data_IF_327555539901
#
_entry.id   IF_327555539901
#
_cell.length_a   1.000
_cell.length_b   1.000
_cell.length_c   1.000
_cell.angle_alpha   90.00
_cell.angle_beta   90.00
_cell.angle_gamma   90.00
#
_symmetry.space_group_name_H-M   'P 1'
#
loop_
_entity.id
_entity.type
_entity.pdbx_description
1 polymer ?
#
# COMPACT_ATOMS: atom_id res chain seq x y z
N UNK A 1 -9.49 -11.06 16.53
CA UNK A 1 -9.24 -10.01 17.98
C UNK A 1 -9.55 -8.72 17.89
N UNK A 2 -10.36 -8.27 18.54
CA UNK A 2 -10.16 -6.49 18.27
C UNK A 2 -10.10 -5.55 19.49
N UNK A 3 -8.94 -4.69 19.47
CA UNK A 3 -8.45 -4.23 20.49
C UNK A 3 -9.42 -2.67 20.62
N UNK A 4 -9.63 -2.12 21.42
CA UNK A 4 -10.49 -0.95 21.17
C UNK A 4 -9.79 -0.15 22.63
N UNK A 5 -9.68 1.09 22.16
CA UNK A 5 -9.18 2.26 23.18
C UNK A 5 -10.37 2.46 24.60
N UNK A 6 -9.78 2.94 25.51
CA UNK A 6 -10.60 3.10 26.84
C UNK A 6 -11.81 4.42 25.91
N UNK A 7 -11.55 5.59 25.20
CA UNK A 7 -12.53 6.30 24.52
C UNK A 7 -13.06 5.74 23.43
N UNK A 8 -12.68 4.40 23.16
CA UNK A 8 -13.58 4.17 21.79
C UNK A 8 -13.13 4.62 20.87
N UNK A 9 -11.86 5.61 20.80
CA UNK A 9 -11.08 5.98 18.95
C UNK A 9 -10.46 5.11 18.21
N UNK A 10 -10.17 4.22 18.83
CA UNK A 10 -9.14 3.34 18.19
C UNK A 10 -9.81 1.79 18.14
N UNK A 11 -9.59 0.99 17.14
CA UNK A 11 -10.29 -0.36 17.38
C UNK A 11 -8.98 -0.50 16.23
N UNK A 12 -8.95 -1.87 16.73
CA UNK A 12 -7.92 -2.44 15.44
C UNK A 12 -8.50 -4.18 15.44
N UNK A 13 -8.43 -5.20 14.59
CA UNK A 13 -9.34 -6.20 14.53
C UNK A 13 -7.76 -6.67 13.63
N UNK A 14 -7.95 -7.67 14.60
CA UNK A 14 -6.65 -8.87 13.79
C UNK A 14 -7.48 -10.01 13.65
N UNK A 15 -7.18 -10.78 12.52
CA UNK A 15 -7.24 -12.39 11.78
C UNK A 15 -5.90 -13.25 11.25
N UNK A 16 -6.02 -14.12 11.35
CA UNK A 16 -4.83 -14.73 10.75
C UNK A 16 -5.39 -14.31 8.95
N UNK A 17 -6.32 -14.33 8.67
CA UNK A 17 -5.85 -14.22 7.34
C UNK A 17 -5.89 -13.08 6.80
N UNK A 18 -6.02 -11.84 7.60
CA UNK A 18 -6.01 -10.48 6.91
C UNK A 18 -4.67 -9.58 7.25
N UNK A 19 -3.77 -10.54 7.95
CA UNK A 19 -2.62 -9.74 7.98
C UNK A 19 -1.92 -9.33 6.69
N UNK A 20 -1.34 -8.11 6.22
CA UNK A 20 -0.57 -8.04 5.73
C UNK A 20 0.73 -8.88 5.34
N UNK A 21 0.94 -8.57 3.79
CA UNK A 21 2.35 -9.17 3.79
C UNK A 21 3.77 -8.29 4.55
N UNK A 22 3.52 -6.98 4.64
CA UNK A 22 4.40 -6.52 5.06
C UNK A 22 3.84 -5.23 5.87
N UNK A 23 4.43 -4.88 7.24
CA UNK A 23 4.08 -3.92 8.29
C UNK A 23 5.53 -3.34 8.61
N UNK A 24 5.46 -2.16 9.22
CA UNK A 24 6.12 -1.68 9.85
C UNK A 24 5.82 -0.17 10.11
N UNK A 25 7.10 0.60 10.64
CA UNK A 25 6.45 1.74 11.29
C UNK A 25 8.03 2.79 10.54
N UNK A 26 7.46 4.10 10.14
CA UNK A 26 8.14 5.01 9.84
C UNK A 26 8.17 5.56 10.81
N UNK A 27 10.00 6.35 10.50
CA UNK A 27 10.48 7.46 11.48
C UNK A 27 8.97 8.48 11.88
N UNK A 28 9.11 8.68 13.21
CA UNK A 28 7.67 9.75 13.50
C UNK A 28 6.65 8.79 13.64
N UNK A 29 6.48 7.48 13.93
CA UNK A 29 5.26 6.72 14.11
C UNK A 29 4.04 6.55 13.12
N UNK A 30 4.45 6.64 11.76
CA UNK A 30 3.14 6.69 11.25
C UNK A 30 3.53 4.93 10.38
N UNK A 31 2.39 4.15 10.65
CA UNK A 31 2.11 2.63 10.71
C UNK A 31 2.35 2.88 8.80
N UNK A 32 3.03 1.27 8.33
CA UNK A 32 2.99 1.45 7.06
C UNK A 32 2.68 -0.49 6.92
N UNK A 33 2.00 -0.08 5.51
CA UNK A 33 1.65 -1.74 5.42
C UNK A 33 1.54 -1.98 3.87
N UNK A 34 1.66 -3.09 3.11
CA UNK A 34 1.30 -3.33 1.64
C UNK A 34 1.26 -4.67 1.53
N UNK A 35 1.23 -5.10 0.60
CA UNK A 35 0.54 -6.71 -0.28
C UNK A 35 1.88 -6.20 -1.42
N UNK A 36 2.18 -7.38 -1.37
CA UNK A 36 3.47 -7.52 -3.02
C UNK A 36 2.76 -8.26 -3.97
N UNK A 37 2.47 -7.97 -4.89
CA UNK A 37 2.27 -8.96 -6.02
C UNK A 37 2.87 -8.34 -6.93
N UNK A 38 3.04 -9.90 -7.90
CA UNK A 38 4.07 -10.21 -9.14
C UNK A 38 3.13 -10.30 -10.24
N UNK A 39 3.35 -9.69 -11.78
CA UNK A 39 2.64 -10.22 -12.79
C UNK A 39 3.73 -10.54 -13.64
N UNK A 40 3.91 -11.13 -14.80
CA UNK A 40 4.79 -11.04 -15.97
C UNK A 40 4.42 -10.55 -17.13
N UNK A 41 2.84 -10.15 -16.95
CA UNK A 41 1.98 -9.62 -18.03
C UNK A 41 1.38 -8.06 -18.19
N UNK A 42 1.03 -7.93 -18.84
CA UNK A 42 1.06 -6.14 -19.32
C UNK A 42 -0.21 -5.48 -18.47
N UNK A 43 -0.49 -6.37 -17.72
CA UNK A 43 -1.24 -5.96 -16.63
C UNK A 43 -1.44 -6.39 -15.50
N UNK A 44 -2.15 -5.69 -14.38
CA UNK A 44 -2.36 -6.72 -13.29
C UNK A 44 -3.94 -6.51 -12.96
N UNK A 45 -4.65 -7.56 -12.66
CA UNK A 45 -5.81 -7.29 -12.22
C UNK A 45 -6.38 -7.04 -10.88
N UNK A 46 -7.45 -5.84 -10.26
CA UNK A 46 -8.23 -5.70 -8.77
C UNK A 46 -8.20 -6.98 -8.06
N UNK A 47 -8.68 -8.12 -8.59
CA UNK A 47 -8.78 -9.46 -7.90
C UNK A 47 -7.84 -9.95 -7.46
N UNK A 48 -6.72 -9.36 -7.71
CA UNK A 48 -5.42 -10.45 -6.91
C UNK A 48 -5.30 -10.21 -5.84
N UNK A 49 -5.91 -8.97 -5.32
CA UNK A 49 -6.09 -9.07 -3.88
C UNK A 49 -7.10 -10.08 -3.41
N UNK A 50 -7.34 -10.71 -2.40
CA UNK A 50 -8.05 -11.50 -1.79
C UNK A 50 -9.29 -10.46 -0.93
N UNK A 51 -10.52 -10.74 -0.63
CA UNK A 51 -11.32 -10.11 0.52
C UNK A 51 -10.32 -9.84 1.50
N UNK A 52 -9.91 -10.58 1.99
CA UNK A 52 -9.00 -10.50 3.71
C UNK A 52 -8.51 -9.17 3.32
N UNK A 53 -7.42 -9.19 2.00
CA UNK A 53 -6.39 -8.43 1.55
C UNK A 53 -6.71 -7.01 1.71
N UNK A 54 -8.33 -7.20 0.87
CA UNK A 54 -8.79 -5.77 0.97
C UNK A 54 -9.48 -5.05 2.03
N UNK A 55 -9.70 -6.00 3.05
CA UNK A 55 -10.26 -5.62 4.41
C UNK A 55 -9.52 -5.04 5.25
N UNK A 56 -8.21 -5.72 5.03
CA UNK A 56 -7.19 -5.64 6.04
C UNK A 56 -6.58 -4.30 5.25
N UNK A 57 -6.30 -3.82 4.01
CA UNK A 57 -5.54 -2.69 3.93
C UNK A 57 -6.69 -1.61 3.74
N UNK A 58 -7.80 -1.83 3.94
CA UNK A 58 -9.23 -0.55 4.51
C UNK A 58 -9.47 -0.41 5.69
N UNK A 59 -9.40 -1.23 6.60
CA UNK A 59 -9.01 -1.25 7.94
C UNK A 59 -7.42 0.08 8.05
N UNK A 60 -6.12 -0.14 7.64
CA UNK A 60 -5.26 0.41 8.10
C UNK A 60 -5.27 1.55 7.38
N UNK A 61 -6.03 1.56 6.41
CA UNK A 61 -5.93 2.90 5.31
C UNK A 61 -6.73 3.94 6.10
N UNK A 62 -7.58 3.57 6.94
CA UNK A 62 -8.69 4.34 7.13
C UNK A 62 -8.15 4.65 9.15
N UNK A 63 -7.10 3.88 9.52
CA UNK A 63 -6.53 4.36 11.01
C UNK A 63 -5.57 5.40 10.59
N UNK A 64 -5.02 5.23 9.19
CA UNK A 64 -3.93 6.51 9.16
C UNK A 64 -2.79 5.70 8.60
N UNK A 65 -2.74 4.46 8.40
CA UNK A 65 -1.08 4.14 7.83
C UNK A 65 -1.34 4.40 6.30
N UNK A 66 -0.32 3.96 6.05
CA UNK A 66 0.77 4.40 4.47
C UNK A 66 0.21 3.09 4.34
N UNK A 67 -0.90 2.84 3.33
CA UNK A 67 -1.28 1.43 2.58
C UNK A 67 -1.19 1.65 0.85
N UNK A 68 -0.43 0.57 0.72
CA UNK A 68 -0.39 0.67 -0.83
C UNK A 68 -0.33 -1.07 -1.44
N UNK A 69 -0.25 -0.97 -2.57
CA UNK A 69 0.42 -2.54 -3.31
C UNK A 69 1.68 -2.21 -4.06
N UNK A 70 2.43 -2.98 -3.80
CA UNK A 70 3.88 -3.21 -4.21
C UNK A 70 3.87 -4.01 -5.48
N UNK A 71 3.54 -3.39 -6.74
CA UNK A 71 3.91 -4.44 -7.78
C UNK A 71 5.17 -4.48 -8.25
N UNK A 72 5.34 -5.95 -8.94
CA UNK A 72 6.86 -5.83 -9.38
C UNK A 72 6.33 -6.73 -10.75
N UNK A 73 6.88 -5.99 -12.22
CA UNK A 73 5.94 -6.87 -13.33
C UNK A 73 7.52 -7.20 -14.05
N UNK A 74 7.64 -8.64 -14.38
CA UNK A 74 9.26 -9.03 -14.74
C UNK A 74 9.88 -8.83 -13.72
N UNK A 75 11.38 -8.32 -14.10
CA UNK A 75 12.48 -8.70 -12.63
C UNK A 75 12.67 -6.82 -12.18
N UNK A 76 12.79 -6.14 -12.82
CA UNK A 76 13.58 -4.95 -12.59
C UNK A 76 12.50 -3.76 -12.42
N UNK A 77 11.45 -3.83 -12.46
CA UNK A 77 10.07 -3.20 -12.56
C UNK A 77 9.12 -3.22 -11.41
N UNK A 78 9.23 -2.25 -10.53
CA UNK A 78 8.49 -1.98 -9.34
C UNK A 78 7.28 -0.99 -9.37
N UNK A 79 6.38 -0.94 -8.31
CA UNK A 79 5.37 0.23 -8.64
C UNK A 79 4.66 -0.09 -7.47
N UNK A 80 4.68 1.46 -6.23
CA UNK A 80 4.43 1.83 -5.62
C UNK A 80 2.50 2.35 -5.93
N UNK A 81 1.62 1.26 -5.49
CA UNK A 81 0.45 1.90 -6.09
C UNK A 81 -0.16 2.37 -4.73
N UNK A 82 -0.45 3.51 -4.42
CA UNK A 82 -1.40 3.82 -3.08
C UNK A 82 -2.44 3.05 -3.11
N UNK A 83 -2.86 2.35 -1.65
CA UNK A 83 -4.57 1.73 -1.67
C UNK A 83 -5.70 2.56 -2.65
N UNK A 84 -5.83 3.90 -1.92
CA UNK A 84 -6.52 4.19 -3.02
C UNK A 84 -6.70 4.38 -4.63
N UNK A 85 -5.62 4.36 -5.16
CA UNK A 85 -5.80 3.91 -6.36
C UNK A 85 -6.28 2.81 -7.08
N UNK A 86 -5.67 1.89 -6.24
CA UNK A 86 -5.98 0.20 -6.46
C UNK A 86 -7.87 0.31 -6.46
N UNK A 87 -7.89 0.89 -4.89
CA UNK A 87 -9.60 0.65 -4.89
C UNK A 87 -10.61 1.18 -5.92
N UNK A 88 -9.89 2.52 -6.06
CA UNK A 88 -10.68 3.23 -7.02
C UNK A 88 -10.47 3.44 -8.85
N UNK A 89 -9.92 1.93 -8.12
CA UNK A 89 -9.22 1.80 -10.03
C UNK A 89 -10.50 1.92 -11.28
N UNK A 90 -11.59 1.01 -10.65
CA UNK A 90 -12.82 1.31 -11.74
C UNK A 90 -13.05 3.07 -12.17
N UNK A 91 -13.22 3.61 -10.98
CA UNK A 91 -13.59 5.19 -11.55
C UNK A 91 -12.67 5.95 -12.43
N UNK A 92 -11.12 5.69 -12.06
CA UNK A 92 -10.15 6.23 -12.32
C UNK A 92 -9.71 5.72 -13.81
N UNK A 93 -9.44 4.96 -14.19
CA UNK A 93 -9.24 3.64 -15.35
C UNK A 93 -10.30 3.44 -15.96
N UNK A 94 -12.29 3.30 -15.98
CA UNK A 94 -13.06 2.34 -16.44
C UNK A 94 -13.23 0.97 -16.20
N UNK A 95 -11.76 0.28 -15.83
CA UNK A 95 -11.71 -0.71 -15.60
C UNK A 95 -11.20 -1.49 -14.17
N UNK A 96 -10.95 -2.82 -13.91
CA UNK A 96 -10.84 -3.11 -12.66
C UNK A 96 -9.35 -3.78 -13.29
N UNK A 97 -8.42 -3.41 -13.81
CA UNK A 97 -7.36 -3.86 -13.92
C UNK A 97 -6.64 -2.30 -14.14
N UNK A 98 -4.94 -2.81 -14.02
CA UNK A 98 -4.09 -1.41 -14.45
C UNK A 98 -3.23 -1.88 -15.38
N UNK A 99 -2.99 -1.12 -16.78
CA UNK A 99 -1.89 -1.32 -17.57
C UNK A 99 -0.68 -0.76 -17.14
N UNK A 100 0.05 -1.17 -17.99
CA UNK A 100 1.45 -0.56 -17.43
C UNK A 100 1.38 0.76 -17.76
N UNK A 101 1.19 1.42 -18.50
CA UNK A 101 1.19 2.88 -18.93
C UNK A 101 0.35 3.51 -17.16
N UNK A 102 -0.80 2.89 -16.68
CA UNK A 102 -1.22 3.01 -15.65
C UNK A 102 -0.41 3.18 -14.51
N UNK A 103 0.33 2.02 -14.64
CA UNK A 103 1.33 1.97 -13.16
C UNK A 103 2.81 2.74 -13.21
N UNK A 104 3.37 3.48 -14.52
CA UNK A 104 3.86 4.35 -14.71
C UNK A 104 4.13 5.40 -13.71
N UNK A 105 3.52 6.18 -13.50
CA UNK A 105 3.65 6.99 -12.56
C UNK A 105 3.77 6.50 -10.56
N UNK A 106 3.45 5.46 -10.65
CA UNK A 106 4.21 4.95 -9.48
C UNK A 106 5.36 3.86 -9.21
N UNK A 107 5.67 4.25 -10.43
CA UNK A 107 7.18 3.68 -10.69
C UNK A 107 8.41 3.64 -9.52
N UNK A 108 9.17 2.84 -8.82
CA UNK A 108 9.99 2.72 -7.56
C UNK A 108 11.27 2.96 -8.03
N UNK A 109 12.16 3.68 -7.61
CA UNK A 109 13.94 3.35 -8.27
C UNK A 109 14.56 1.82 -7.53
N UNK A 110 15.06 1.08 -8.63
CA UNK A 110 15.41 -0.08 -8.27
C UNK A 110 16.72 0.14 -8.82
N UNK A 111 17.98 0.91 -8.03
CA UNK A 111 19.45 1.14 -8.28
C UNK A 111 20.15 0.06 -7.43
N UNK A 112 21.26 -0.36 -8.27
CA UNK A 112 22.22 -1.23 -7.51
C UNK A 112 21.91 -2.15 -6.65
N UNK A 113 20.69 -2.53 -7.41
CA UNK A 113 19.80 -3.74 -6.24
C UNK A 113 19.40 -3.54 -4.72
N UNK A 114 19.27 -2.52 -5.05
CA UNK A 114 18.14 -1.63 -3.64
C UNK A 114 16.87 -0.99 -4.21
N UNK A 115 15.90 -1.55 -3.24
CA UNK A 115 14.31 -0.85 -3.88
C UNK A 115 14.15 -0.06 -3.08
N UNK A 116 13.90 1.10 -3.57
CA UNK A 116 13.39 2.77 -3.02
C UNK A 116 11.88 2.66 -2.91
N UNK A 117 11.64 1.85 -2.13
CA UNK A 117 10.11 1.25 -2.30
C UNK A 117 9.53 2.24 -1.29
N UNK A 118 10.28 2.89 -0.07
CA UNK A 118 9.39 3.91 0.88
C UNK A 118 9.74 5.23 0.42
N UNK A 119 10.38 5.73 -0.21
CA UNK A 119 10.56 7.24 -0.84
C UNK A 119 10.06 7.81 -0.73
N UNK A 120 9.85 8.80 -0.75
CA UNK A 120 8.68 10.14 -0.28
C UNK A 120 7.42 9.46 0.36
N UNK A 121 7.30 8.55 0.89
CA UNK A 121 5.94 7.94 1.71
C UNK A 121 6.09 8.99 3.06
N UNK A 122 7.26 9.42 3.54
CA UNK A 122 7.17 9.89 4.92
C UNK A 122 7.65 11.31 4.75
N UNK A 123 7.10 12.13 3.78
CA UNK A 123 7.02 13.19 3.51
C UNK A 123 5.79 14.08 4.18
N UNK A 124 5.03 13.60 4.74
CA UNK A 124 3.91 14.13 5.51
C UNK A 124 4.50 14.49 6.93
N UNK A 125 4.63 13.67 7.45
CA UNK A 125 5.26 13.83 9.01
C UNK A 125 6.48 14.89 8.78
N UNK A 126 6.88 15.33 8.16
CA UNK A 126 8.41 15.83 8.03
C UNK A 126 8.34 17.39 7.63
N UNK A 127 7.32 17.49 7.19
CA UNK A 127 6.82 19.22 7.09
C UNK A 127 6.86 19.29 8.59
N UNK A 128 5.65 18.83 9.12
CA UNK A 128 5.37 19.62 10.33
C UNK A 128 6.27 19.09 11.23
N UNK A 129 6.87 18.33 11.49
CA UNK A 129 7.55 17.67 12.31
C UNK A 129 8.64 18.31 12.36
N UNK A 130 9.13 18.61 10.84
CA UNK A 130 10.00 18.92 10.74
C UNK A 130 10.68 20.28 11.06
N UNK A 131 10.04 20.37 11.47
CA UNK A 131 10.82 21.81 11.89
C UNK A 131 11.58 20.71 12.93
N UNK A 132 12.13 20.46 13.02
CA UNK A 132 12.62 20.15 13.84
C UNK A 132 13.90 20.52 14.78
#
# INVERSE_FOLDING_TARGET
>A
MCIRDRQGRFLACYTKAGQPDFKGTLTGGRAVVFEAKHTDSDKIDQSRLTPEQVESLTLHHKLGAAAFIMVSVGLENFYRVPWEVWRDMKQIYGRKHMKLEDLEPYRVQYIAGILKLLEGVEIDYTEEGGTP
#
